data_IF_635954545436
#
_entry.id   IF_635954545436
#
_cell.length_a   1.000
_cell.length_b   1.000
_cell.length_c   1.000
_cell.angle_alpha   90.00
_cell.angle_beta   90.00
_cell.angle_gamma   90.00
#
_symmetry.space_group_name_H-M   'P 1'
#
loop_
_entity.id
_entity.type
_entity.pdbx_description
1 polymer ?
#
# COMPACT_ATOMS: atom_id res chain seq x y z
N UNK A 1 12.11 11.28 9.49
CA UNK A 1 12.72 10.10 8.39
C UNK A 1 11.00 9.68 7.78
N UNK A 2 10.96 9.07 7.11
CA UNK A 2 9.55 8.50 6.71
C UNK A 2 9.44 7.43 5.90
N UNK A 3 8.28 6.68 6.17
CA UNK A 3 7.92 5.22 4.86
C UNK A 3 6.92 5.84 4.24
N UNK A 4 7.42 5.41 3.25
CA UNK A 4 6.30 5.40 1.91
C UNK A 4 5.72 4.23 0.96
N UNK A 5 4.28 4.46 1.09
CA UNK A 5 4.15 3.60 -0.48
C UNK A 5 3.02 3.91 -1.30
N UNK A 6 3.52 3.67 -2.43
CA UNK A 6 2.94 3.48 -3.16
C UNK A 6 1.80 3.23 -4.14
N UNK A 7 1.18 2.73 -4.75
CA UNK A 7 0.21 2.69 -5.34
C UNK A 7 -0.41 2.91 -6.90
N UNK A 8 -0.69 2.61 -7.97
CA UNK A 8 -1.39 2.64 -9.25
C UNK A 8 -1.86 1.29 -9.65
N UNK A 9 -2.78 1.82 -10.97
CA UNK A 9 -3.23 0.61 -11.76
C UNK A 9 -2.92 0.87 -13.17
N UNK A 10 -2.46 -0.39 -13.56
CA UNK A 10 -2.60 -0.23 -15.15
C UNK A 10 -3.63 -0.91 -15.43
N UNK A 11 -4.15 -0.93 -16.81
CA UNK A 11 -5.49 -1.53 -17.48
C UNK A 11 -5.45 -2.75 -18.46
N UNK A 12 -5.66 -3.73 -17.44
CA UNK A 12 -5.38 -5.19 -18.01
C UNK A 12 -6.37 -5.28 -19.25
N UNK A 13 -7.34 -6.19 -18.88
CA UNK A 13 -8.35 -6.68 -19.60
C UNK A 13 -9.91 -6.12 -19.74
N UNK A 14 -9.95 -5.45 -18.49
CA UNK A 14 -11.06 -4.76 -18.14
C UNK A 14 -11.59 -3.68 -18.90
N UNK A 15 -12.98 -3.43 -19.13
CA UNK A 15 -13.30 -2.39 -19.84
C UNK A 15 -12.82 -1.07 -19.46
N UNK A 16 -13.11 -0.76 -18.03
CA UNK A 16 -13.34 0.36 -17.10
C UNK A 16 -12.05 1.46 -17.70
N UNK A 17 -12.77 2.58 -17.91
CA UNK A 17 -11.52 4.14 -17.98
C UNK A 17 -10.94 4.19 -16.77
N UNK A 18 -11.33 3.98 -15.60
CA UNK A 18 -10.81 4.70 -13.97
C UNK A 18 -10.98 3.54 -12.90
N UNK A 19 -9.98 3.45 -11.84
CA UNK A 19 -10.02 2.34 -10.59
C UNK A 19 -10.02 3.10 -9.77
N UNK A 20 -10.09 3.08 -8.49
CA UNK A 20 -10.50 3.99 -7.18
C UNK A 20 -9.74 2.79 -6.68
N UNK A 21 -7.91 3.75 -6.28
CA UNK A 21 -6.79 2.41 -5.76
C UNK A 21 -6.75 3.41 -4.62
N UNK A 22 -6.16 2.66 -3.77
CA UNK A 22 -5.86 2.75 -2.08
C UNK A 22 -4.67 1.71 -1.71
N UNK A 23 -3.75 2.86 -1.49
CA UNK A 23 -1.78 2.05 -0.67
C UNK A 23 -2.45 2.47 0.40
N UNK A 24 -2.24 1.15 1.58
CA UNK A 24 -1.86 0.72 2.70
C UNK A 24 -0.38 0.63 3.18
N UNK A 25 0.44 1.40 4.17
CA UNK A 25 1.42 0.46 4.83
C UNK A 25 1.07 -0.35 5.94
N UNK A 26 1.53 -1.11 6.27
CA UNK A 26 1.64 -2.57 7.44
C UNK A 26 3.05 -2.04 8.15
N UNK A 27 3.39 -2.61 9.14
CA UNK A 27 4.92 -2.79 9.82
C UNK A 27 4.72 -3.93 10.48
N UNK A 28 5.65 -4.72 10.55
CA UNK A 28 6.13 -6.21 10.85
C UNK A 28 6.09 -6.03 12.28
N UNK A 29 5.55 -6.95 13.31
CA UNK A 29 5.84 -7.19 14.45
C UNK A 29 5.61 -8.42 15.16
N UNK A 30 6.50 -8.75 16.32
CA UNK A 30 6.57 -9.87 16.65
C UNK A 30 6.13 -10.26 18.06
N UNK A 31 5.33 -11.02 18.83
CA UNK A 31 4.70 -11.05 19.96
C UNK A 31 5.36 -11.69 20.65
N UNK A 32 5.25 -11.73 22.25
CA UNK A 32 6.17 -12.45 23.29
C UNK A 32 6.04 -14.17 22.93
N UNK A 33 5.00 -14.23 22.30
CA UNK A 33 5.60 -15.74 21.71
C UNK A 33 6.34 -16.04 20.35
N UNK A 34 7.15 -15.00 19.95
CA UNK A 34 7.81 -15.04 18.74
C UNK A 34 7.04 -15.44 17.33
N UNK A 35 5.90 -15.33 17.16
CA UNK A 35 4.76 -15.12 16.08
C UNK A 35 4.41 -13.87 15.66
N UNK A 36 4.67 -13.83 14.40
CA UNK A 36 4.96 -12.36 13.57
C UNK A 36 3.05 -11.70 13.59
N UNK A 37 3.22 -10.50 13.47
CA UNK A 37 1.67 -10.66 12.78
C UNK A 37 1.93 -8.51 12.36
N UNK A 38 0.94 -8.50 11.14
CA UNK A 38 1.01 -6.66 10.55
C UNK A 38 -0.09 -6.18 10.91
N UNK A 39 0.96 -5.23 11.24
CA UNK A 39 0.17 -3.86 12.05
C UNK A 39 -0.46 -2.61 10.76
N UNK A 40 -1.65 -2.50 10.84
CA UNK A 40 -1.83 -1.02 9.28
C UNK A 40 -1.58 0.21 9.79
N UNK A 41 -0.58 0.93 9.87
CA UNK A 41 -0.49 1.76 10.59
C UNK A 41 -0.82 3.19 9.11
N UNK A 42 -1.01 3.11 8.27
CA UNK A 42 -1.57 4.28 7.30
C UNK A 42 -2.35 3.90 6.04
N UNK A 43 -3.28 4.39 5.84
CA UNK A 43 -3.46 4.58 3.89
C UNK A 43 -3.66 5.53 4.01
N UNK A 44 -3.54 5.30 2.31
CA UNK A 44 -3.96 6.89 1.15
C UNK A 44 -5.62 6.88 1.22
N UNK A 45 -5.53 8.24 1.01
CA UNK A 45 -7.52 8.06 0.43
C UNK A 45 -7.46 7.72 -0.82
N UNK A 46 -8.67 6.53 -0.28
CA UNK A 46 -8.98 6.16 -2.03
C UNK A 46 -9.79 6.71 -2.96
N UNK A 47 -8.45 7.13 -4.06
CA UNK A 47 -8.67 7.77 -5.35
C UNK A 47 -9.04 7.38 -6.88
N UNK A 48 -10.07 8.37 -7.26
CA UNK A 48 -9.95 8.03 -8.76
C UNK A 48 -9.14 8.46 -10.00
N UNK A 49 -8.71 7.05 -10.37
CA UNK A 49 -7.24 7.26 -11.26
C UNK A 49 -7.48 6.89 -12.60
N UNK A 50 -7.26 7.55 -13.56
CA UNK A 50 -6.49 6.79 -14.30
C UNK A 50 -5.61 5.65 -14.68
N UNK A 51 -5.54 5.11 -16.01
CA UNK A 51 -4.73 3.91 -15.98
C UNK A 51 -3.11 4.57 -16.28
N UNK A 52 -2.49 3.98 -15.40
CA UNK A 52 -0.97 4.41 -15.45
C UNK A 52 0.05 4.24 -14.30
N UNK A 53 1.31 4.71 -14.55
CA UNK A 53 1.97 4.51 -13.06
C UNK A 53 2.92 5.47 -13.32
N UNK A 54 3.68 5.48 -11.97
CA UNK A 54 4.55 7.12 -12.67
C UNK A 54 4.07 8.29 -10.90
N UNK A 55 4.40 8.85 -10.88
CA UNK A 55 4.33 10.26 -9.92
C UNK A 55 3.04 10.68 -10.11
N UNK A 56 2.48 11.36 -11.43
CA UNK A 56 1.33 11.79 -11.71
C UNK A 56 0.36 11.08 -11.61
N UNK A 57 0.20 9.54 -11.51
CA UNK A 57 -0.99 8.65 -11.39
C UNK A 57 -0.92 7.93 -10.23
N UNK A 58 -0.54 7.81 -9.08
CA UNK A 58 -0.22 7.26 -7.98
C UNK A 58 -1.09 7.67 -7.12
N UNK A 59 -1.79 7.01 -5.61
CA UNK A 59 -1.78 7.84 -4.25
C UNK A 59 -0.23 7.00 -3.95
N UNK A 60 -0.30 7.62 -2.93
CA UNK A 60 0.59 7.63 -1.60
C UNK A 60 0.27 7.44 -0.25
N UNK A 61 0.24 6.29 0.62
CA UNK A 61 0.57 6.37 2.05
C UNK A 61 2.10 7.02 2.71
N UNK A 62 1.84 7.83 3.70
CA UNK A 62 2.58 8.06 3.94
C UNK A 62 2.90 7.56 5.61
N UNK A 63 4.43 7.36 6.39
CA UNK A 63 4.02 7.60 7.78
C UNK A 63 5.63 8.36 8.45
N UNK A 64 5.37 9.12 9.36
CA UNK A 64 6.54 9.41 10.09
C UNK A 64 6.99 8.57 10.85
N UNK A 65 8.35 7.94 11.13
CA UNK A 65 9.05 7.59 12.19
C UNK A 65 9.54 7.73 13.05
N UNK A 66 9.01 7.06 14.18
CA UNK A 66 9.77 7.18 15.38
C UNK A 66 10.48 7.01 15.81
N UNK A 67 11.44 5.84 15.45
CA UNK A 67 12.96 5.84 15.52
C UNK A 67 13.68 4.75 13.85
N UNK A 68 14.86 4.76 13.92
CA UNK A 68 15.42 3.84 12.64
C UNK A 68 15.74 2.53 13.01
N UNK A 69 15.21 1.81 13.79
CA UNK A 69 15.14 0.24 14.24
C UNK A 69 14.82 -0.62 12.60
N UNK A 70 15.53 -1.20 12.03
CA UNK A 70 15.48 -1.55 11.17
C UNK A 70 13.92 -3.09 11.26
N UNK A 71 12.97 -2.95 10.29
CA UNK A 71 11.44 -3.63 10.56
C UNK A 71 11.21 -3.60 9.03
N UNK A 72 10.38 -4.55 9.29
CA UNK A 72 9.99 -5.33 7.40
C UNK A 72 8.37 -4.42 7.51
N UNK A 73 8.23 -3.52 6.14
CA UNK A 73 7.10 -2.78 5.90
C UNK A 73 6.38 -3.70 5.06
N UNK A 74 5.43 -3.47 4.67
CA UNK A 74 4.59 -4.14 3.54
C UNK A 74 3.62 -3.65 2.95
N UNK A 75 3.60 -2.56 2.04
CA UNK A 75 2.64 -1.89 1.08
C UNK A 75 1.38 -2.74 0.64
N UNK A 76 0.34 -2.92 0.80
CA UNK A 76 -0.81 -2.97 0.11
C UNK A 76 -1.48 -2.30 -0.80
N UNK A 77 -1.91 -2.47 -2.04
CA UNK A 77 -2.30 -1.96 -3.20
C UNK A 77 -3.70 -2.55 -3.31
N UNK A 78 -4.65 -1.66 -3.27
CA UNK A 78 -6.18 -2.19 -3.93
C UNK A 78 -6.47 -1.49 -4.80
N UNK A 79 -6.98 -2.21 -5.77
CA UNK A 79 -7.57 -1.36 -6.97
C UNK A 79 -8.92 -1.98 -7.51
N UNK A 80 -10.02 -1.07 -7.39
CA UNK A 80 -11.47 -0.77 -7.43
C UNK A 80 -11.47 -0.65 -9.16
N UNK A 81 -11.45 -1.40 -10.01
CA UNK A 81 -11.79 -0.95 -11.24
C UNK A 81 -13.49 -0.18 -11.73
N UNK A 82 -13.70 0.81 -12.19
CA UNK A 82 -15.20 1.37 -11.83
C UNK A 82 -16.19 0.39 -12.66
N UNK A 83 -17.22 0.38 -12.41
CA UNK A 83 -18.22 -1.17 -13.08
C UNK A 83 -17.54 -2.12 -13.36
N UNK A 84 -16.89 -2.43 -12.94
CA UNK A 84 -16.26 -3.79 -13.01
C UNK A 84 -16.43 -5.16 -11.48
N UNK A 85 -16.26 -6.39 -11.54
CA UNK A 85 -16.70 -6.62 -10.52
C UNK A 85 -14.87 -7.23 -10.20
N UNK A 86 -14.73 -6.85 -8.93
CA UNK A 86 -13.71 -6.96 -8.40
C UNK A 86 -13.24 -8.25 -7.98
N UNK A 87 -11.48 -8.58 -8.42
CA UNK A 87 -11.31 -9.89 -8.38
C UNK A 87 -10.11 -9.67 -6.81
N UNK A 88 -10.45 -10.64 -6.71
CA UNK A 88 -9.34 -11.27 -5.15
C UNK A 88 -8.28 -10.96 -5.14
N UNK A 89 -7.64 -10.25 -6.22
CA UNK A 89 -6.06 -10.11 -6.45
C UNK A 89 -5.55 -8.97 -6.05
N UNK A 90 -4.78 -9.46 -5.19
CA UNK A 90 -4.35 -8.93 -3.98
C UNK A 90 -2.38 -8.38 -4.16
N UNK A 91 -2.14 -7.44 -4.23
CA UNK A 91 -0.62 -6.74 -4.66
C UNK A 91 -0.12 -6.26 -3.53
N UNK A 92 1.03 -7.03 -3.01
CA UNK A 92 1.49 -6.54 -1.63
C UNK A 92 2.90 -6.31 -2.38
N UNK A 93 3.62 -5.50 -1.77
CA UNK A 93 5.12 -5.73 -1.94
C UNK A 93 6.48 -4.82 -0.33
N UNK A 94 6.99 -5.44 -0.14
CA UNK A 94 8.19 -5.83 0.71
C UNK A 94 8.82 -5.61 1.04
N UNK A 95 9.38 -4.63 1.67
CA UNK A 95 10.86 -4.20 2.12
C UNK A 95 10.83 -3.88 3.40
N UNK A 96 12.28 -4.32 3.78
CA UNK A 96 12.83 -3.77 5.44
C UNK A 96 13.33 -2.49 5.42
N UNK A 97 12.85 -1.76 6.42
CA UNK A 97 13.14 0.02 6.05
C UNK A 97 13.75 0.28 7.63
N UNK A 98 14.85 0.97 7.63
CA UNK A 98 15.12 1.20 8.99
C UNK A 98 14.28 2.53 9.90
N UNK A 99 12.64 2.16 10.14
CA UNK A 99 11.76 3.30 9.96
C UNK A 99 10.64 2.47 10.82
N UNK A 100 10.93 2.67 12.36
CA UNK A 100 9.55 2.28 13.22
C UNK A 100 8.60 3.44 13.60
N UNK A 101 7.09 2.72 13.32
CA UNK A 101 6.09 3.54 14.07
C UNK A 101 5.79 2.86 15.26
N UNK A 102 5.13 3.52 16.20
CA UNK A 102 5.04 3.79 17.57
C UNK A 102 3.65 3.91 17.72
#
# INVERSE_FOLDING_TARGET
>A
MAVQGHGWWKKGNCSSATAHVTSCLYEYYTNNKGSGYWERKNCSKKTKLKPGGGSSSRVTSHNDCNDTKRVSWRNHVDVDADGQIDTTEVKRMQADVNCRVL
#
